data_IF_017321865213
#
_entry.id   IF_017321865213
#
_cell.length_a   1.000
_cell.length_b   1.000
_cell.length_c   1.000
_cell.angle_alpha   90.00
_cell.angle_beta   90.00
_cell.angle_gamma   90.00
#
_symmetry.space_group_name_H-M   'P 1'
#
loop_
_entity.id
_entity.type
_entity.pdbx_description
1 polymer ?
#
# COMPACT_ATOMS: atom_id res chain seq x y z
N UNK A 1 -4.29 -55.81 16.87
CA UNK A 1 -2.83 -54.60 16.44
C UNK A 1 -3.81 -54.53 15.31
N UNK A 2 -4.53 -53.03 14.96
CA UNK A 2 -5.10 -53.08 13.40
C UNK A 2 -4.13 -51.56 13.06
N UNK A 3 -2.28 -51.94 12.66
CA UNK A 3 -1.88 -51.24 12.18
C UNK A 3 -2.10 -50.42 10.72
N UNK A 4 -2.32 -49.33 11.04
CA UNK A 4 -2.81 -48.53 9.44
C UNK A 4 -1.68 -48.22 9.06
N UNK A 5 -1.62 -47.76 7.72
CA UNK A 5 -0.28 -47.04 7.32
C UNK A 5 -0.12 -45.81 8.18
N UNK A 6 1.19 -45.29 8.21
CA UNK A 6 1.87 -43.94 8.88
C UNK A 6 0.90 -43.41 8.59
N UNK A 7 0.03 -41.84 8.96
CA UNK A 7 -0.65 -40.90 9.10
C UNK A 7 0.55 -40.00 8.84
N UNK A 8 1.16 -38.98 7.70
CA UNK A 8 1.92 -37.98 7.90
C UNK A 8 0.79 -36.92 8.07
N UNK A 9 0.94 -36.41 9.26
CA UNK A 9 0.25 -35.11 9.75
C UNK A 9 1.54 -33.85 8.88
N UNK A 10 0.92 -32.45 8.29
CA UNK A 10 1.48 -31.54 8.20
C UNK A 10 1.26 -30.72 8.89
N UNK A 11 1.92 -29.97 9.94
CA UNK A 11 1.35 -28.71 10.51
C UNK A 11 1.83 -27.57 9.65
N UNK A 12 1.19 -26.52 9.94
CA UNK A 12 1.43 -25.03 9.57
C UNK A 12 2.16 -24.27 10.45
N UNK A 13 3.63 -24.30 10.59
CA UNK A 13 4.29 -23.58 11.43
C UNK A 13 4.62 -22.26 11.67
N UNK A 14 4.33 -21.61 10.72
CA UNK A 14 4.34 -19.80 10.27
C UNK A 14 2.65 -19.53 10.01
N UNK A 15 2.47 -18.59 10.51
CA UNK A 15 0.98 -17.80 10.09
C UNK A 15 1.58 -17.18 8.96
N UNK A 16 0.53 -17.21 8.11
CA UNK A 16 0.32 -16.26 6.73
C UNK A 16 -0.74 -15.95 6.35
N UNK A 17 -0.52 -14.27 6.32
CA UNK A 17 -1.96 -13.56 5.77
C UNK A 17 -1.26 -13.72 4.41
N UNK A 18 -2.60 -13.75 3.55
CA UNK A 18 -2.39 -13.60 1.51
C UNK A 18 -3.43 -13.20 1.66
N UNK A 19 -3.38 -11.79 0.96
CA UNK A 19 -4.28 -10.53 0.27
C UNK A 19 -4.27 -10.55 -1.32
N UNK A 20 -5.99 -10.71 -1.66
CA UNK A 20 -5.32 -10.49 -3.22
C UNK A 20 -6.90 -9.50 -3.63
N UNK A 21 -5.93 -8.39 -4.21
CA UNK A 21 -7.36 -7.26 -4.25
C UNK A 21 -7.44 -7.01 -6.18
N UNK A 22 -8.65 -7.41 -6.57
CA UNK A 22 -8.20 -7.78 -7.94
C UNK A 22 -9.62 -6.77 -8.63
N UNK A 23 -9.56 -6.19 -9.63
CA UNK A 23 -10.39 -4.66 -10.52
C UNK A 23 -9.98 -4.33 -11.63
N UNK A 24 -10.47 -3.76 -12.41
CA UNK A 24 -10.25 -3.61 -13.65
C UNK A 24 -9.18 -3.16 -14.05
N UNK A 25 -8.37 -2.14 -13.45
CA UNK A 25 -6.64 -1.99 -13.76
C UNK A 25 -6.15 -1.77 -11.69
N UNK A 26 -6.76 -3.39 -11.22
CA UNK A 26 -6.07 -3.81 -9.68
C UNK A 26 -5.68 -5.21 -9.95
N UNK A 27 -4.72 -5.40 -9.74
CA UNK A 27 -4.33 -6.27 -9.24
C UNK A 27 -2.99 -6.36 -8.30
N UNK A 28 -3.24 -6.63 -6.78
CA UNK A 28 -2.38 -6.29 -6.19
C UNK A 28 -2.69 -8.15 -5.15
N UNK A 29 -1.31 -8.53 -5.02
CA UNK A 29 -1.11 -9.78 -4.06
C UNK A 29 -0.10 -9.59 -3.36
N UNK A 30 -0.59 -9.30 -1.99
CA UNK A 30 0.36 -9.38 -1.04
C UNK A 30 0.35 -10.97 -0.25
N UNK A 31 2.25 -11.20 0.50
CA UNK A 31 2.01 -12.01 0.90
C UNK A 31 2.62 -11.63 2.40
N UNK A 32 2.48 -11.81 3.37
CA UNK A 32 2.90 -11.16 4.85
C UNK A 32 3.20 -12.08 6.31
N UNK A 33 4.18 -12.57 6.19
CA UNK A 33 4.17 -13.36 7.77
C UNK A 33 3.33 -13.01 8.66
N UNK A 34 2.59 -13.70 9.69
CA UNK A 34 2.38 -12.68 10.90
C UNK A 34 3.08 -12.86 11.78
N UNK A 35 3.09 -11.47 12.69
CA UNK A 35 4.32 -11.40 13.99
C UNK A 35 3.92 -12.21 14.90
N UNK A 36 5.37 -13.06 15.10
CA UNK A 36 5.02 -14.05 16.01
C UNK A 36 5.29 -13.84 17.49
N UNK A 37 4.78 -13.82 18.06
CA UNK A 37 4.88 -13.43 19.97
C UNK A 37 3.55 -13.07 20.49
N UNK A 38 3.39 -12.97 21.88
CA UNK A 38 2.45 -12.65 22.73
C UNK A 38 2.08 -10.90 22.76
N UNK A 39 0.95 -10.90 23.56
CA UNK A 39 0.63 -9.63 22.89
C UNK A 39 1.04 -8.07 23.07
N UNK A 40 2.09 -8.03 24.50
CA UNK A 40 3.40 -7.30 24.85
C UNK A 40 4.12 -6.96 23.56
N UNK A 41 4.26 -8.02 22.58
CA UNK A 41 5.17 -7.55 21.74
C UNK A 41 4.32 -6.69 20.44
N UNK A 42 3.53 -6.91 20.39
CA UNK A 42 1.91 -6.37 19.41
C UNK A 42 1.36 -4.79 19.95
N UNK A 43 1.49 -4.44 20.79
CA UNK A 43 1.07 -3.99 21.78
C UNK A 43 1.03 -2.21 20.74
N UNK A 44 2.54 -1.90 20.58
CA UNK A 44 2.86 -0.92 19.92
C UNK A 44 2.34 -1.00 18.06
N UNK A 45 1.66 -2.19 17.63
CA UNK A 45 0.81 -2.33 16.20
C UNK A 45 -0.47 -2.25 16.21
N UNK A 46 -1.27 -2.62 17.67
CA UNK A 46 -2.49 -3.10 17.67
C UNK A 46 -2.91 -1.33 17.74
N UNK A 47 -4.61 -1.38 17.34
CA UNK A 47 -5.28 -0.27 17.57
C UNK A 47 -5.49 0.43 18.88
N UNK A 48 -5.56 1.69 19.26
CA UNK A 48 -5.64 1.81 20.56
C UNK A 48 -7.00 1.25 21.33
N UNK A 49 -7.70 0.80 20.67
CA UNK A 49 -9.29 0.15 21.37
C UNK A 49 -9.07 -1.58 21.71
N UNK A 50 -7.66 -1.58 21.71
CA UNK A 50 -7.75 -3.28 21.78
C UNK A 50 -6.84 -3.16 22.94
N UNK A 51 -5.39 -2.40 23.01
CA UNK A 51 -4.96 -2.39 24.46
C UNK A 51 -5.00 -2.70 25.29
N UNK A 52 -6.55 -2.67 26.00
CA UNK A 52 -7.48 -3.13 27.17
C UNK A 52 -7.39 -4.55 27.06
N UNK A 53 -7.46 -5.05 25.83
CA UNK A 53 -7.25 -6.50 25.25
C UNK A 53 -5.91 -7.22 25.61
N UNK A 54 -5.61 -6.32 25.38
CA UNK A 54 -3.75 -6.76 25.00
C UNK A 54 -3.13 -7.36 26.63
N UNK A 55 -3.57 -5.58 27.24
CA UNK A 55 -3.03 -5.83 28.94
C UNK A 55 -4.00 -6.90 29.67
N UNK A 56 -4.70 -6.90 29.59
CA UNK A 56 -5.44 -8.23 30.39
C UNK A 56 -5.19 -9.57 30.24
N UNK A 57 -4.53 -10.11 28.58
CA UNK A 57 -4.48 -11.38 27.90
C UNK A 57 -2.66 -11.29 28.80
N UNK A 58 -2.20 -10.07 28.63
CA UNK A 58 -0.59 -10.03 29.61
C UNK A 58 -0.40 -10.88 30.70
N UNK A 59 -1.38 -9.67 31.63
CA UNK A 59 -1.28 -9.80 32.32
C UNK A 59 -1.84 -11.48 33.61
N UNK A 60 -2.22 -12.35 32.85
CA UNK A 60 -2.91 -13.42 33.16
C UNK A 60 -2.37 -14.76 32.27
N UNK A 61 -2.25 -16.04 33.73
CA UNK A 61 -1.68 -17.09 32.94
C UNK A 61 -2.60 -18.13 32.86
N UNK A 62 -3.87 -17.80 32.91
CA UNK A 62 -5.21 -18.43 32.16
C UNK A 62 -5.92 -17.16 32.08
N UNK A 63 -6.95 -17.40 31.33
CA UNK A 63 -8.64 -16.82 30.93
C UNK A 63 -9.37 -18.04 30.84
N UNK A 64 -10.61 -17.51 31.26
CA UNK A 64 -11.81 -18.52 31.11
C UNK A 64 -12.30 -18.35 29.86
N UNK A 65 -12.66 -19.91 29.57
CA UNK A 65 -13.28 -19.70 27.89
C UNK A 65 -14.24 -18.71 27.82
N UNK A 66 -15.17 -18.33 28.45
CA UNK A 66 -15.95 -17.37 28.45
C UNK A 66 -15.78 -16.51 28.15
N UNK A 67 -14.79 -15.65 28.88
CA UNK A 67 -13.94 -14.26 28.95
C UNK A 67 -13.02 -14.33 27.17
N UNK A 68 -12.66 -15.46 26.78
CA UNK A 68 -11.91 -15.62 25.98
C UNK A 68 -12.48 -15.32 24.68
N UNK A 69 -13.37 -16.08 24.43
CA UNK A 69 -14.79 -16.07 23.47
C UNK A 69 -15.29 -14.32 23.52
N UNK A 70 -15.44 -13.84 24.35
CA UNK A 70 -16.10 -12.35 24.67
C UNK A 70 -14.61 -11.62 23.91
N UNK A 71 -13.58 -11.75 24.28
CA UNK A 71 -11.98 -11.29 23.69
C UNK A 71 -11.74 -11.35 22.29
N UNK A 72 -12.26 -12.29 21.86
CA UNK A 72 -12.35 -12.45 20.40
C UNK A 72 -13.16 -12.37 19.49
N UNK A 73 -14.53 -12.10 20.21
CA UNK A 73 -15.49 -11.63 19.22
C UNK A 73 -15.02 -10.00 19.20
N UNK A 74 -14.15 -9.25 20.49
CA UNK A 74 -14.19 -7.81 20.24
C UNK A 74 -13.33 -7.73 19.12
N UNK A 75 -11.91 -8.55 19.02
CA UNK A 75 -10.78 -8.61 18.12
C UNK A 75 -11.59 -8.55 16.73
N UNK A 76 -12.28 -9.79 16.34
CA UNK A 76 -12.81 -9.78 14.76
C UNK A 76 -13.63 -8.32 14.58
N UNK A 77 -14.23 -8.06 15.37
CA UNK A 77 -15.09 -6.76 15.52
C UNK A 77 -13.88 -5.79 14.62
N UNK A 78 -12.94 -5.48 15.42
CA UNK A 78 -11.89 -4.53 14.79
C UNK A 78 -11.24 -4.47 14.00
N UNK A 79 -10.87 -6.23 13.50
CA UNK A 79 -10.53 -6.45 12.77
C UNK A 79 -11.10 -6.34 11.53
N UNK A 80 -12.74 -6.68 11.41
CA UNK A 80 -13.64 -6.69 10.42
C UNK A 80 -13.88 -5.31 10.21
N UNK A 81 -14.01 -3.74 10.82
CA UNK A 81 -13.99 -2.39 10.88
C UNK A 81 -12.65 -2.09 10.01
N UNK A 82 -11.36 -2.32 10.22
CA UNK A 82 -9.94 -2.34 10.16
C UNK A 82 -10.14 -2.65 8.38
N UNK A 83 -10.53 -3.63 7.86
CA UNK A 83 -10.85 -4.33 6.91
C UNK A 83 -11.86 -3.45 6.16
N UNK A 84 -12.92 -2.89 6.36
CA UNK A 84 -13.82 -2.26 5.69
C UNK A 84 -13.55 -0.85 5.11
N UNK A 85 -12.19 -0.03 6.36
CA UNK A 85 -11.76 1.19 6.04
C UNK A 85 -11.04 0.74 5.11
N UNK A 86 -10.12 0.30 4.58
CA UNK A 86 -8.87 0.08 3.99
C UNK A 86 -9.52 -0.90 2.53
N UNK A 87 -10.64 -1.16 2.73
CA UNK A 87 -11.67 -1.66 1.51
C UNK A 87 -11.87 -0.23 0.72
N UNK A 88 -12.51 0.45 1.51
CA UNK A 88 -13.08 2.07 1.37
C UNK A 88 -11.63 2.58 0.89
N UNK A 89 -10.96 2.26 1.31
CA UNK A 89 -9.61 3.39 1.07
C UNK A 89 -8.91 3.17 -0.57
N UNK A 90 -8.66 1.63 -0.40
CA UNK A 90 -8.84 0.83 -2.17
C UNK A 90 -9.57 1.64 -2.94
N UNK A 91 -11.14 1.33 -2.84
CA UNK A 91 -11.87 1.96 -3.97
C UNK A 91 -11.80 3.49 -4.30
N UNK A 92 -11.39 4.03 -3.24
CA UNK A 92 -11.20 5.74 -3.06
C UNK A 92 -9.83 5.88 -4.20
N UNK A 93 -8.85 5.24 -4.03
CA UNK A 93 -7.59 4.61 -4.40
C UNK A 93 -8.16 4.86 -5.87
N UNK A 94 -8.63 3.79 -6.23
CA UNK A 94 -9.02 3.28 -7.95
C UNK A 94 -9.55 4.59 -8.29
N UNK A 95 -10.85 5.20 -7.97
CA UNK A 95 -11.49 6.15 -8.40
C UNK A 95 -10.86 7.42 -8.54
N UNK A 96 -9.57 7.85 -7.86
CA UNK A 96 -8.87 9.24 -7.85
C UNK A 96 -8.24 8.52 -9.49
N UNK A 97 -7.38 6.84 -8.95
CA UNK A 97 -6.63 6.52 -10.23
C UNK A 97 -7.09 6.71 -12.06
N UNK A 98 -8.55 6.45 -11.72
CA UNK A 98 -9.16 6.58 -13.10
C UNK A 98 -9.32 7.87 -13.57
N UNK A 99 -10.09 8.83 -12.52
CA UNK A 99 -10.35 9.93 -12.73
C UNK A 99 -8.92 11.09 -13.66
N UNK A 100 -7.71 10.30 -13.15
CA UNK A 100 -6.26 10.91 -13.58
C UNK A 100 -5.88 10.16 -14.93
N UNK A 101 -6.02 8.96 -15.08
CA UNK A 101 -6.24 8.31 -16.39
C UNK A 101 -6.51 9.17 -17.39
N UNK A 102 -7.81 9.08 -17.46
CA UNK A 102 -8.91 9.77 -18.21
C UNK A 102 -8.16 11.21 -18.58
N UNK A 103 -7.86 11.88 -17.41
CA UNK A 103 -6.81 13.51 -17.72
C UNK A 103 -5.68 13.18 -18.54
N UNK A 104 -5.35 12.22 -18.40
CA UNK A 104 -3.59 12.01 -18.69
C UNK A 104 -3.66 12.08 -20.70
N UNK A 105 -4.82 11.49 -21.23
CA UNK A 105 -5.00 11.56 -22.69
C UNK A 105 -5.30 13.50 -23.71
N UNK A 106 -5.65 14.21 -22.43
CA UNK A 106 -6.14 15.42 -23.02
C UNK A 106 -5.08 16.35 -22.57
N UNK A 107 -3.83 16.13 -21.30
CA UNK A 107 -3.20 17.04 -20.57
C UNK A 107 -1.53 16.80 -21.80
N UNK A 108 -1.62 15.67 -22.31
CA UNK A 108 -0.39 14.98 -22.96
C UNK A 108 -0.41 14.44 -23.82
N UNK A 109 0.11 15.28 -25.20
CA UNK A 109 -0.02 14.77 -26.32
C UNK A 109 1.02 13.45 -26.89
N UNK A 110 2.16 13.03 -26.19
CA UNK A 110 3.03 12.41 -27.24
C UNK A 110 2.53 10.94 -25.98
N UNK A 111 2.88 9.90 -26.82
CA UNK A 111 2.41 8.74 -26.16
C UNK A 111 3.49 8.54 -25.32
N UNK A 112 4.56 8.98 -24.98
CA UNK A 112 5.87 8.67 -24.40
C UNK A 112 5.70 9.58 -22.82
N UNK A 113 5.07 10.57 -22.96
CA UNK A 113 4.71 11.15 -21.83
C UNK A 113 3.58 10.54 -21.08
N UNK A 114 2.54 10.00 -21.72
CA UNK A 114 1.57 9.82 -21.40
C UNK A 114 1.78 8.04 -20.23
N UNK A 115 2.82 7.20 -21.49
CA UNK A 115 3.13 5.49 -20.94
C UNK A 115 4.58 6.40 -19.56
N UNK A 116 4.57 7.76 -19.66
CA UNK A 116 5.18 7.73 -18.38
C UNK A 116 4.83 8.44 -17.32
N UNK A 117 3.80 8.99 -17.43
CA UNK A 117 2.85 9.61 -16.18
C UNK A 117 2.53 8.03 -15.91
N UNK A 118 1.31 7.37 -17.12
CA UNK A 118 1.09 6.01 -16.02
C UNK A 118 1.59 4.84 -15.07
N UNK A 119 3.13 4.99 -15.78
CA UNK A 119 4.11 4.41 -14.71
C UNK A 119 3.90 5.74 -13.28
N UNK A 120 4.11 6.44 -13.35
CA UNK A 120 3.85 7.41 -12.20
C UNK A 120 3.03 6.83 -11.45
N UNK A 121 1.45 6.93 -11.77
CA UNK A 121 0.24 6.28 -11.64
C UNK A 121 0.29 5.23 -10.70
N UNK A 122 0.87 4.31 -11.48
CA UNK A 122 0.76 3.26 -11.12
C UNK A 122 1.78 2.74 -9.61
N UNK A 123 2.41 3.96 -9.37
CA UNK A 123 2.95 3.75 -8.19
C UNK A 123 4.19 5.27 -7.27
N UNK A 124 3.24 5.76 -7.27
CA UNK A 124 3.91 7.45 -6.97
C UNK A 124 4.33 7.61 -6.09
N UNK A 125 4.87 6.66 -5.04
CA UNK A 125 5.96 6.73 -4.01
C UNK A 125 6.70 5.95 -4.86
N UNK A 126 7.01 5.51 -5.03
CA UNK A 126 8.39 4.99 -6.16
C UNK A 126 8.68 5.93 -6.93
N UNK A 127 10.55 5.67 -7.17
CA UNK A 127 10.97 6.59 -8.14
C UNK A 127 10.79 5.95 -9.58
N UNK A 128 10.59 5.99 -10.77
CA UNK A 128 11.17 5.26 -12.02
C UNK A 128 12.16 4.39 -11.98
N UNK A 129 11.78 3.50 -12.65
CA UNK A 129 13.11 2.72 -13.42
C UNK A 129 12.70 3.21 -14.54
N UNK A 130 14.22 3.91 -14.54
CA UNK A 130 14.58 4.60 -16.09
C UNK A 130 15.25 3.50 -17.23
N UNK A 131 15.11 2.36 -16.51
CA UNK A 131 15.95 1.30 -17.13
C UNK A 131 15.11 0.32 -17.99
N UNK A 132 13.94 0.28 -16.95
CA UNK A 132 12.85 -0.44 -17.80
C UNK A 132 12.16 0.60 -18.28
N UNK A 133 11.35 1.96 -18.38
CA UNK A 133 10.99 2.84 -19.50
C UNK A 133 12.01 2.85 -20.65
N UNK A 134 13.27 3.09 -20.40
CA UNK A 134 13.87 2.67 -21.83
C UNK A 134 14.06 2.07 -22.52
N UNK A 135 13.18 0.47 -21.57
CA UNK A 135 13.54 -0.75 -23.12
C UNK A 135 12.02 -0.33 -23.39
N UNK A 136 10.71 -0.03 -22.52
CA UNK A 136 9.35 0.03 -22.68
C UNK A 136 9.07 0.69 -23.58
N UNK A 137 10.02 2.09 -23.99
CA UNK A 137 9.50 3.21 -24.78
C UNK A 137 10.58 2.82 -26.31
N UNK A 138 11.44 2.03 -25.80
CA UNK A 138 12.41 2.24 -26.93
C UNK A 138 13.44 3.20 -27.25
N UNK A 139 13.29 4.08 -26.60
CA UNK A 139 14.28 5.57 -26.06
C UNK A 139 16.07 5.29 -25.46
N UNK A 140 16.66 6.00 -25.52
CA UNK A 140 17.91 5.92 -25.30
C UNK A 140 17.97 6.81 -23.47
N UNK A 141 18.45 6.27 -22.48
CA UNK A 141 18.28 6.73 -21.08
C UNK A 141 18.93 8.12 -21.19
N UNK A 142 19.53 9.00 -22.12
CA UNK A 142 18.83 10.14 -21.66
C UNK A 142 18.04 11.27 -22.10
N UNK A 143 17.02 10.56 -23.49
CA UNK A 143 15.86 10.65 -23.66
C UNK A 143 14.95 10.49 -22.57
N UNK A 144 14.67 9.23 -22.12
CA UNK A 144 14.13 9.43 -20.82
C UNK A 144 14.50 10.15 -19.78
N UNK A 145 15.62 10.64 -19.67
CA UNK A 145 15.34 11.50 -18.20
C UNK A 145 15.40 12.76 -18.88
N UNK A 146 15.52 13.31 -20.19
CA UNK A 146 15.16 14.61 -20.57
C UNK A 146 13.69 14.32 -21.03
N UNK A 147 12.78 13.39 -21.06
CA UNK A 147 11.15 13.22 -21.23
C UNK A 147 10.80 13.45 -19.49
N UNK A 148 11.31 12.93 -18.71
CA UNK A 148 11.42 12.90 -17.30
C UNK A 148 11.31 14.35 -16.69
N UNK A 149 12.10 15.00 -16.94
CA UNK A 149 11.92 16.51 -16.85
C UNK A 149 11.07 17.60 -16.79
N UNK A 150 10.82 17.20 -18.55
CA UNK A 150 9.58 18.16 -19.06
C UNK A 150 8.04 17.62 -18.51
N UNK A 151 8.05 15.98 -18.42
CA UNK A 151 6.73 15.53 -17.18
C UNK A 151 6.95 16.11 -16.27
N UNK A 152 7.86 16.11 -15.02
CA UNK A 152 7.94 16.47 -13.50
C UNK A 152 7.62 18.41 -14.36
N UNK A 153 8.17 18.84 -15.35
CA UNK A 153 7.69 20.65 -16.00
C UNK A 153 6.29 20.43 -15.96
N UNK A 154 6.29 20.22 -16.52
CA UNK A 154 4.12 20.29 -16.65
C UNK A 154 3.93 19.96 -15.45
N UNK A 155 3.71 18.91 -14.82
CA UNK A 155 3.13 18.50 -13.44
C UNK A 155 3.07 19.44 -12.52
N UNK A 156 4.29 20.29 -12.35
CA UNK A 156 4.68 21.04 -11.53
C UNK A 156 3.76 22.36 -11.91
N UNK A 157 3.81 22.95 -13.32
CA UNK A 157 3.54 24.47 -13.49
C UNK A 157 1.67 23.44 -13.19
N UNK A 158 0.79 22.45 -13.34
CA UNK A 158 -0.45 22.24 -13.32
C UNK A 158 -0.95 22.11 -11.92
N UNK A 159 0.29 22.09 -10.81
CA UNK A 159 -0.03 22.48 -9.40
C UNK A 159 0.02 23.62 -9.14
N UNK A 160 1.31 24.31 -9.50
CA UNK A 160 0.87 25.74 -9.47
C UNK A 160 -0.48 26.82 -9.85
N UNK A 161 -0.75 26.65 -10.66
CA UNK A 161 -1.96 26.81 -11.45
C UNK A 161 -3.16 26.95 -10.33
N UNK A 162 -3.35 25.46 -9.43
CA UNK A 162 -4.23 25.16 -8.59
C UNK A 162 -4.03 25.42 -7.31
N UNK A 163 -2.96 26.14 -6.97
CA UNK A 163 -2.19 26.82 -5.40
C UNK A 163 -3.13 26.49 -4.52
N UNK A 164 -4.14 26.34 -4.23
CA UNK A 164 -5.14 26.20 -3.07
C UNK A 164 -4.86 24.83 -2.31
N UNK A 165 -4.41 23.83 -2.83
CA UNK A 165 -5.12 22.90 -1.91
C UNK A 165 -4.13 21.35 -1.72
N UNK A 166 -2.69 22.14 -1.92
CA UNK A 166 -1.62 20.82 -1.72
C UNK A 166 -1.29 20.88 -1.06
N UNK A 167 -1.36 19.99 0.33
CA UNK A 167 -0.72 20.06 1.18
C UNK A 167 0.25 19.17 1.07
N UNK A 168 1.47 19.65 0.98
CA UNK A 168 2.95 19.30 0.29
C UNK A 168 3.15 19.86 2.43
N UNK A 169 3.13 19.08 3.56
CA UNK A 169 3.88 19.30 4.38
C UNK A 169 5.73 18.85 4.20
N UNK A 170 6.53 19.54 4.22
CA UNK A 170 8.13 19.72 4.68
C UNK A 170 8.44 18.06 4.77
N UNK A 171 7.42 17.38 6.02
CA UNK A 171 7.98 16.24 6.21
C UNK A 171 7.45 15.06 5.25
N UNK A 172 7.12 15.45 4.02
CA UNK A 172 6.47 14.24 3.31
C UNK A 172 7.27 14.60 1.98
N UNK A 173 8.21 15.30 1.15
CA UNK A 173 8.99 15.15 0.66
C UNK A 173 9.03 14.35 0.03
N UNK A 174 9.50 13.42 0.44
CA UNK A 174 10.04 11.78 -0.16
C UNK A 174 8.96 10.92 -0.65
N UNK A 175 7.36 11.08 -0.72
CA UNK A 175 6.31 10.89 -0.88
C UNK A 175 6.13 11.35 -2.08
N UNK A 176 6.54 12.77 -2.81
CA UNK A 176 6.30 13.06 -4.43
C UNK A 176 8.12 13.37 -4.90
N UNK A 177 8.64 12.19 -4.83
CA UNK A 177 10.00 12.45 -5.60
C UNK A 177 10.01 13.18 -6.61
N UNK A 178 9.14 13.37 -7.47
CA UNK A 178 8.93 14.13 -8.64
C UNK A 178 8.40 15.92 -8.67
N UNK A 179 8.47 15.98 -7.11
CA UNK A 179 8.49 17.11 -6.77
C UNK A 179 9.37 17.81 -6.19
N UNK A 180 10.77 16.91 -5.92
CA UNK A 180 11.72 17.01 -4.89
C UNK A 180 12.72 17.76 -5.39
N UNK A 181 12.75 18.57 -6.65
CA UNK A 181 13.93 19.56 -6.73
C UNK A 181 13.87 20.74 -6.23
N UNK A 182 12.64 21.55 -6.07
CA UNK A 182 12.46 22.87 -5.48
C UNK A 182 13.62 23.02 -4.19
N UNK A 183 14.37 22.51 -3.91
CA UNK A 183 15.52 23.21 -2.77
C UNK A 183 16.80 22.79 -2.99
N UNK A 184 16.87 23.84 -3.63
CA UNK A 184 17.86 23.90 -4.48
C UNK A 184 18.39 25.10 -5.71
N UNK A 185 17.85 26.32 -4.20
CA UNK A 185 18.75 27.85 -4.18
C UNK A 185 18.32 29.05 -2.96
#
# INVERSE_FOLDING_TARGET
ETGGPPRTIYTVQEAISIRIDLGPDLFNCEQRKLPPGGPMRLSNKLPQVTHSVAEMVSGRKRISVSEGVGHLAELNQVIENLDNQRDALISLHQHIRNRISQGVDSDFEQYEERAMIHSIIEAPEKRLDLNLLSRELQLGQRQVSELLEEVKAKLQRQISHRAGHVIATPENSELYWWLGDYKSN
#
